data_IF_667852781948
#
_entry.id   IF_667852781948
#
_cell.length_a   1.000
_cell.length_b   1.000
_cell.length_c   1.000
_cell.angle_alpha   90.00
_cell.angle_beta   90.00
_cell.angle_gamma   90.00
#
_symmetry.space_group_name_H-M   'P 1'
#
loop_
_entity.id
_entity.type
_entity.pdbx_description
1 polymer ?
#
# COMPACT_ATOMS: atom_id res chain seq x y z
N UNK A 1 -16.38 -28.65 -9.00
CA UNK A 1 -16.60 -27.82 -8.38
C UNK A 1 -15.17 -27.00 -8.30
N UNK A 2 -15.36 -25.81 -9.00
CA UNK A 2 -13.78 -24.90 -8.36
C UNK A 2 -13.85 -24.17 -7.09
N UNK A 3 -12.87 -24.42 -5.86
CA UNK A 3 -12.87 -23.86 -4.77
C UNK A 3 -13.21 -22.29 -5.00
N UNK A 4 -14.01 -21.64 -3.85
CA UNK A 4 -14.15 -20.22 -4.19
C UNK A 4 -12.49 -19.59 -3.19
N UNK A 5 -12.53 -18.40 -4.37
CA UNK A 5 -11.43 -17.76 -3.92
C UNK A 5 -11.31 -17.06 -2.23
N UNK A 6 -10.41 -17.57 -1.44
CA UNK A 6 -10.36 -17.37 -0.05
C UNK A 6 -8.39 -16.80 0.26
N UNK A 7 -8.59 -16.49 1.76
CA UNK A 7 -7.65 -16.04 2.03
C UNK A 7 -7.46 -16.48 3.45
N UNK A 8 -7.05 -17.30 4.14
CA UNK A 8 -6.86 -18.22 5.17
C UNK A 8 -8.61 -19.12 5.21
N UNK A 9 -9.11 -19.23 4.58
CA UNK A 9 -10.45 -20.03 4.29
C UNK A 9 -11.76 -19.33 4.44
N UNK A 10 -11.44 -17.55 4.76
CA UNK A 10 -12.67 -16.89 4.13
C UNK A 10 -12.87 -16.70 3.21
N UNK A 11 -13.98 -16.41 2.31
CA UNK A 11 -14.03 -16.16 1.15
C UNK A 11 -14.09 -14.28 0.92
N UNK A 12 -13.96 -14.40 -0.60
CA UNK A 12 -14.04 -12.66 -0.72
C UNK A 12 -15.29 -11.81 -0.56
N UNK A 13 -16.45 -12.49 -0.74
CA UNK A 13 -17.72 -12.08 0.24
C UNK A 13 -18.16 -12.07 1.43
N UNK A 14 -17.46 -12.85 2.40
CA UNK A 14 -16.92 -12.89 3.81
C UNK A 14 -15.94 -11.44 4.02
N UNK A 15 -15.09 -11.32 3.55
CA UNK A 15 -14.10 -10.07 3.50
C UNK A 15 -14.35 -8.51 3.27
N UNK A 16 -15.51 -8.75 1.82
CA UNK A 16 -16.27 -7.91 1.56
C UNK A 16 -17.26 -7.09 2.37
N UNK A 17 -18.05 -8.32 3.22
CA UNK A 17 -18.82 -7.70 4.57
C UNK A 17 -17.97 -7.05 5.66
N UNK A 18 -16.88 -7.47 5.88
CA UNK A 18 -15.98 -7.37 7.11
C UNK A 18 -15.82 -5.86 6.88
N UNK A 19 -15.49 -5.12 5.50
CA UNK A 19 -15.06 -3.65 5.25
C UNK A 19 -16.40 -3.16 6.06
N UNK A 20 -17.20 -3.45 6.07
CA UNK A 20 -18.34 -2.65 6.91
C UNK A 20 -18.07 -2.58 8.41
N UNK A 21 -17.40 -2.99 9.21
CA UNK A 21 -17.41 -3.49 10.28
C UNK A 21 -16.87 -2.12 10.99
N UNK A 22 -17.90 -2.06 12.17
CA UNK A 22 -17.56 -0.72 13.25
C UNK A 22 -16.12 -0.92 14.08
N UNK A 23 -15.48 -1.89 13.51
CA UNK A 23 -14.12 -2.28 14.01
C UNK A 23 -12.74 -1.51 13.10
N UNK A 24 -11.99 -0.51 13.43
CA UNK A 24 -11.12 -0.58 12.06
C UNK A 24 -10.43 -1.59 11.92
N UNK A 25 -10.25 -2.15 13.03
CA UNK A 25 -9.09 -3.63 12.71
C UNK A 25 -9.63 -4.18 11.85
N UNK A 26 -10.80 -4.55 12.28
CA UNK A 26 -11.26 -5.60 11.51
C UNK A 26 -11.40 -5.23 9.58
N UNK A 27 -11.41 -3.67 9.55
CA UNK A 27 -11.88 -3.25 7.79
C UNK A 27 -10.79 -3.57 7.55
N UNK A 28 -9.14 -3.05 8.36
CA UNK A 28 -7.91 -2.86 7.69
C UNK A 28 -7.50 -4.51 7.60
N UNK A 29 -7.58 -5.64 8.40
CA UNK A 29 -7.68 -7.12 7.82
C UNK A 29 -8.02 -7.79 6.52
N UNK A 30 -10.08 -6.97 6.72
CA UNK A 30 -11.02 -7.24 5.06
C UNK A 30 -9.55 -6.40 4.03
N UNK A 31 -9.41 -5.67 3.71
CA UNK A 31 -8.59 -4.32 3.03
C UNK A 31 -7.64 -5.32 2.88
N UNK A 32 -6.74 -5.70 3.57
CA UNK A 32 -5.26 -6.60 3.24
C UNK A 32 -5.55 -8.21 3.08
N UNK A 33 -6.87 -9.12 3.23
CA UNK A 33 -7.22 -10.23 3.04
C UNK A 33 -7.47 -9.91 1.62
N UNK A 34 -8.04 -8.82 1.34
CA UNK A 34 -8.51 -9.13 -0.31
C UNK A 34 -7.67 -8.78 -1.26
N UNK A 35 -6.76 -8.20 -0.87
CA UNK A 35 -5.51 -7.73 -1.69
C UNK A 35 -4.50 -9.01 -2.02
N UNK A 36 -4.55 -9.81 -1.15
CA UNK A 36 -3.90 -11.35 -1.28
C UNK A 36 -4.52 -11.58 -2.28
N UNK A 37 -5.80 -12.14 -2.28
CA UNK A 37 -6.69 -12.81 -3.26
C UNK A 37 -7.01 -12.40 -4.74
N UNK A 38 -5.37 -12.10 -5.50
CA UNK A 38 -5.48 -11.53 -6.39
C UNK A 38 -4.66 -12.61 -7.34
N UNK A 39 -5.76 -12.56 -8.53
CA UNK A 39 -6.29 -11.63 -9.14
C UNK A 39 -7.58 -12.19 -8.93
N UNK A 40 -8.28 -12.94 -8.16
CA UNK A 40 -9.70 -13.28 -7.93
C UNK A 40 -10.78 -12.37 -7.08
N UNK A 41 -10.18 -11.51 -6.46
CA UNK A 41 -10.82 -10.62 -5.58
C UNK A 41 -11.76 -9.31 -6.54
N UNK A 42 -11.58 -9.60 -7.91
CA UNK A 42 -12.43 -8.51 -8.46
C UNK A 42 -13.34 -7.98 -8.68
N UNK A 43 -14.27 -8.85 -7.55
CA UNK A 43 -16.03 -8.08 -7.22
C UNK A 43 -15.99 -7.53 -6.14
N UNK A 44 -14.68 -7.36 -5.56
CA UNK A 44 -14.85 -6.48 -4.39
C UNK A 44 -14.21 -4.99 -4.65
N UNK A 45 -13.88 -4.72 -6.04
CA UNK A 45 -13.30 -3.30 -6.41
C UNK A 45 -14.16 -1.75 -6.03
N UNK A 46 -15.57 -2.03 -6.25
CA UNK A 46 -16.46 -1.01 -5.46
C UNK A 46 -16.91 -1.19 -4.01
N UNK A 47 -16.35 -2.31 -3.21
CA UNK A 47 -15.82 -2.16 -1.73
C UNK A 47 -14.92 -1.76 -1.60
N UNK A 48 -13.69 -2.01 -1.79
CA UNK A 48 -12.47 -1.50 -1.74
C UNK A 48 -12.78 0.01 -2.23
N UNK A 49 -13.10 0.73 -3.42
CA UNK A 49 -13.30 1.64 -3.88
C UNK A 49 -13.64 3.23 -2.71
N UNK A 50 -14.54 1.93 -2.01
CA UNK A 50 -15.39 3.19 -0.78
C UNK A 50 -14.95 3.12 0.12
N UNK A 51 -14.00 1.99 0.40
CA UNK A 51 -12.88 1.71 1.60
C UNK A 51 -11.63 3.07 1.60
N UNK A 52 -11.64 3.41 0.43
CA UNK A 52 -10.47 4.83 0.17
C UNK A 52 -11.07 5.95 1.14
N UNK A 53 -12.38 5.98 1.39
CA UNK A 53 -13.33 6.88 2.15
C UNK A 53 -13.17 6.68 3.61
N UNK A 54 -12.24 5.53 4.17
CA UNK A 54 -12.43 5.64 5.10
C UNK A 54 -12.28 6.28 6.46
N UNK A 55 -12.59 6.84 7.79
CA UNK A 55 -12.38 7.57 8.67
C UNK A 55 -10.74 7.53 9.22
N UNK A 56 -10.40 6.03 9.39
CA UNK A 56 -8.99 5.78 9.62
C UNK A 56 -8.01 5.61 8.83
N UNK A 57 -7.03 6.67 8.70
CA UNK A 57 -6.22 7.23 7.47
C UNK A 57 -5.39 5.66 7.26
N UNK A 58 -4.96 4.67 7.84
CA UNK A 58 -4.20 3.17 7.61
C UNK A 58 -5.40 2.47 7.18
N UNK A 59 -7.09 2.49 7.11
CA UNK A 59 -7.12 1.74 6.20
C UNK A 59 -7.21 2.42 5.06
N UNK A 60 -7.12 3.59 4.95
CA UNK A 60 -7.22 4.13 3.32
C UNK A 60 -6.41 3.46 2.72
N UNK A 61 -4.82 4.20 3.30
CA UNK A 61 -3.88 3.21 2.49
C UNK A 61 -3.87 2.00 2.27
N UNK A 62 -4.44 0.83 3.23
CA UNK A 62 -4.41 -0.38 3.35
C UNK A 62 -5.28 -0.45 2.01
N UNK A 63 -6.34 0.41 1.73
CA UNK A 63 -7.49 0.10 1.10
C UNK A 63 -7.01 0.02 -0.83
N UNK A 64 -6.16 1.63 -1.36
CA UNK A 64 -5.52 1.73 -1.68
C UNK A 64 -4.46 0.40 -2.40
N UNK A 65 -3.83 0.09 -1.57
CA UNK A 65 -3.04 -1.08 -2.00
C UNK A 65 -3.56 -2.02 -2.66
N UNK A 66 -4.73 -2.77 -1.98
CA UNK A 66 -5.16 -3.89 -2.25
C UNK A 66 -5.83 -3.33 -3.59
N UNK A 67 -6.28 -2.31 -3.75
CA UNK A 67 -6.89 -1.62 -5.49
C UNK A 67 -5.54 -1.83 -6.43
N UNK A 68 -4.75 -1.08 -6.06
CA UNK A 68 -3.68 -1.03 -7.22
C UNK A 68 -3.10 -2.52 -7.13
N UNK A 69 -3.17 -3.54 -6.65
CA UNK A 69 -3.01 -5.13 -6.96
C UNK A 69 -3.89 -5.78 -7.90
N UNK A 70 -5.22 -4.99 -7.33
CA UNK A 70 -6.61 -6.24 -8.05
C UNK A 70 -6.78 -5.68 -9.30
N UNK A 71 -7.12 -3.87 -9.59
CA UNK A 71 -7.29 -3.41 -10.38
C UNK A 71 -6.37 -2.22 -10.58
N UNK A 72 -5.07 -2.45 -10.88
CA UNK A 72 -3.86 -1.11 -11.42
C UNK A 72 -4.10 -0.08 -12.20
N UNK A 73 -5.17 -0.34 -13.01
CA UNK A 73 -5.46 0.51 -13.81
C UNK A 73 -6.70 1.43 -13.22
N UNK A 74 -7.04 1.58 -11.89
CA UNK A 74 -7.44 2.37 -11.38
C UNK A 74 -6.83 3.88 -10.65
N UNK A 75 -7.19 4.83 -10.94
CA UNK A 75 -6.44 6.24 -10.42
C UNK A 75 -6.50 6.42 -9.51
N UNK A 76 -8.09 5.89 -8.29
CA UNK A 76 -8.21 6.02 -7.09
C UNK A 76 -7.16 5.81 -6.03
N UNK A 77 -6.75 5.00 -5.99
CA UNK A 77 -5.45 4.15 -5.06
C UNK A 77 -4.43 5.25 -5.20
N UNK A 78 -4.13 5.54 -6.57
CA UNK A 78 -3.05 6.82 -6.37
C UNK A 78 -3.22 8.29 -5.60
N UNK A 79 -4.55 8.56 -5.70
CA UNK A 79 -4.27 9.57 -4.87
C UNK A 79 -5.32 9.23 -3.27
N UNK A 80 -5.14 8.56 -2.98
CA UNK A 80 -5.17 8.33 -2.00
C UNK A 80 -3.83 8.45 -1.22
N UNK A 81 -2.75 7.72 -1.77
CA UNK A 81 -1.31 7.66 -1.54
C UNK A 81 -0.60 8.59 -1.64
N UNK A 82 -1.35 9.66 -2.78
CA UNK A 82 -0.79 11.05 -2.34
C UNK A 82 -0.66 11.90 -1.34
N UNK A 83 -2.18 11.94 -0.71
CA UNK A 83 -2.43 12.26 0.67
C UNK A 83 -2.13 12.24 1.58
N UNK A 84 -1.71 10.46 1.63
CA UNK A 84 -1.39 9.74 2.60
C UNK A 84 0.68 10.09 2.73
N UNK A 85 1.21 10.47 1.86
CA UNK A 85 2.69 10.40 1.70
C UNK A 85 2.40 12.22 2.94
N UNK A 86 1.77 12.91 2.87
CA UNK A 86 1.69 14.36 3.23
C UNK A 86 0.72 14.41 4.77
N UNK A 87 0.69 13.31 4.61
CA UNK A 87 -0.48 13.35 6.21
C UNK A 87 0.10 13.72 7.46
N UNK A 88 0.27 14.35 8.42
CA UNK A 88 0.59 14.94 9.97
C UNK A 88 0.91 13.68 10.54
N UNK A 89 0.67 12.56 10.41
CA UNK A 89 0.68 11.24 11.53
C UNK A 89 2.38 10.51 10.37
N UNK A 90 3.46 10.92 11.15
CA UNK A 90 4.29 9.97 10.37
C UNK A 90 4.08 8.47 9.76
N UNK A 91 3.57 7.50 10.88
CA UNK A 91 3.34 6.60 10.09
C UNK A 91 2.53 6.02 9.12
N UNK A 92 1.31 7.05 9.07
CA UNK A 92 0.36 7.35 7.70
C UNK A 92 1.77 7.82 6.78
N UNK A 93 2.17 8.21 6.29
CA UNK A 93 3.01 8.19 5.31
C UNK A 93 4.59 7.42 5.14
N UNK A 94 5.35 6.77 6.35
CA UNK A 94 5.69 5.68 6.25
C UNK A 94 5.21 4.46 5.89
N UNK A 95 3.88 4.57 6.04
CA UNK A 95 2.73 3.40 5.98
C UNK A 95 2.77 3.54 4.02
N UNK A 96 1.85 4.71 3.46
CA UNK A 96 2.06 5.16 2.30
C UNK A 96 3.32 4.54 1.21
N UNK A 97 4.49 5.36 1.84
CA UNK A 97 5.74 5.08 0.93
C UNK A 97 6.05 3.47 1.31
N UNK A 98 5.95 2.65 2.00
CA UNK A 98 6.43 1.13 1.82
C UNK A 98 5.19 0.45 1.26
N UNK A 99 3.56 1.17 1.20
CA UNK A 99 3.06 0.53 0.28
C UNK A 99 3.33 0.11 -1.80
N UNK A 100 3.70 1.69 -1.62
CA UNK A 100 4.41 2.28 -3.15
C UNK A 100 5.41 1.74 -3.65
N UNK A 101 6.37 1.71 -2.68
CA UNK A 101 7.42 0.18 -2.78
C UNK A 101 6.87 -0.84 -3.25
N UNK A 102 6.11 -1.70 -2.21
CA UNK A 102 6.02 -3.00 -2.63
C UNK A 102 5.00 -3.14 -3.49
N UNK A 103 4.57 -1.86 -4.45
CA UNK A 103 3.53 -1.95 -5.35
C UNK A 103 4.77 -1.82 -6.91
N UNK A 104 6.26 -1.24 -6.14
CA UNK A 104 7.22 -1.18 -7.30
C UNK A 104 6.57 -0.73 -8.71
N UNK A 105 7.53 -1.20 -9.92
CA UNK A 105 6.69 -0.84 -11.29
C UNK A 105 5.81 -1.67 -11.47
N UNK A 106 5.01 -2.33 -10.81
CA UNK A 106 3.57 -3.00 -11.01
C UNK A 106 2.14 -1.61 -11.01
N UNK A 107 2.97 -0.32 -10.02
CA UNK A 107 2.35 0.45 -10.08
C UNK A 107 2.08 1.36 -11.12
N UNK A 108 0.58 1.47 -12.08
CA UNK A 108 0.72 2.31 -13.31
C UNK A 108 1.19 4.00 -13.03
N UNK A 109 1.42 4.40 -12.02
CA UNK A 109 1.57 5.95 -11.43
C UNK A 109 3.52 5.76 -11.02
N UNK A 110 4.32 5.13 -11.81
CA UNK A 110 5.47 4.48 -10.52
C UNK A 110 6.15 6.04 -10.93
N UNK A 111 6.32 6.88 -11.89
CA UNK A 111 6.99 7.83 -11.99
C UNK A 111 6.76 8.74 -11.62
N UNK A 112 5.65 9.00 -11.40
CA UNK A 112 4.60 9.90 -10.53
C UNK A 112 4.97 9.40 -8.82
N UNK A 113 4.67 8.56 -8.42
CA UNK A 113 5.26 8.27 -7.31
C UNK A 113 6.36 8.23 -6.58
N UNK A 114 7.79 8.19 -7.57
CA UNK A 114 9.12 8.57 -7.60
C UNK A 114 9.29 9.48 -7.08
N UNK A 115 8.58 10.85 -7.37
CA UNK A 115 8.51 12.00 -7.05
C UNK A 115 7.95 12.18 -6.09
N UNK A 116 6.80 12.18 -5.61
CA UNK A 116 6.14 11.95 -4.53
C UNK A 116 6.68 11.77 -3.07
N UNK A 117 7.67 10.12 -3.11
CA UNK A 117 8.17 9.82 -2.74
C UNK A 117 9.62 10.24 -2.14
N UNK A 118 10.10 10.93 -3.26
CA UNK A 118 11.53 11.64 -2.79
C UNK A 118 11.58 12.88 -1.93
N UNK A 119 10.05 13.27 -2.27
CA UNK A 119 10.05 14.71 -0.57
C UNK A 119 10.02 13.81 0.52
N UNK A 120 9.83 12.64 0.91
CA UNK A 120 10.08 12.09 2.29
C UNK A 120 11.54 11.81 2.60
N UNK A 121 12.20 12.00 1.87
CA UNK A 121 14.01 11.92 2.24
C UNK A 121 14.56 13.10 2.89
N UNK A 122 13.50 14.36 3.14
CA UNK A 122 14.03 15.17 3.75
C UNK A 122 12.67 15.24 4.94
N UNK A 123 12.10 14.01 5.45
CA UNK A 123 10.90 14.26 6.55
C UNK A 123 11.64 14.05 7.62
N UNK A 124 11.32 15.04 8.78
CA UNK A 124 11.31 15.41 9.80
C UNK A 124 11.66 14.18 10.58
N UNK A 125 10.78 12.70 10.23
CA UNK A 125 10.96 11.67 10.95
C UNK A 125 11.87 10.97 10.41
N UNK A 126 12.89 10.31 11.10
CA UNK A 126 13.81 9.10 10.21
C UNK A 126 13.63 7.95 10.15
N UNK A 127 12.02 7.62 10.57
CA UNK A 127 11.34 6.46 10.40
C UNK A 127 10.84 6.30 8.74
N UNK A 128 10.35 7.33 8.42
CA UNK A 128 9.89 8.25 7.28
C UNK A 128 10.69 8.24 6.02
N UNK A 129 11.99 8.90 6.29
CA UNK A 129 12.91 8.70 5.61
C UNK A 129 13.17 7.74 5.48
N UNK A 130 13.65 6.38 6.19
CA UNK A 130 14.03 5.66 5.99
C UNK A 130 13.04 4.38 5.23
N UNK A 131 11.60 4.61 5.30
CA UNK A 131 11.12 3.68 4.10
C UNK A 131 10.90 4.15 3.01
N UNK A 132 11.31 5.66 2.79
CA UNK A 132 11.17 6.41 1.61
C UNK A 132 12.26 6.20 0.80
N UNK A 133 13.59 5.84 1.17
CA UNK A 133 14.79 5.59 0.76
C UNK A 133 14.70 3.64 -0.03
N UNK A 134 14.02 2.57 0.67
CA UNK A 134 13.81 1.53 0.58
C UNK A 134 12.53 1.18 -0.42
N UNK A 135 11.43 2.57 -0.51
CA UNK A 135 10.74 2.79 -1.34
C UNK A 135 11.29 3.05 -2.75
N UNK A 136 11.84 4.30 -2.83
CA UNK A 136 12.60 4.63 -4.12
C UNK A 136 13.51 3.58 -4.98
N UNK A 137 14.42 2.88 -4.03
CA UNK A 137 14.84 1.79 -4.14
C UNK A 137 13.73 0.59 -5.18
N UNK A 138 12.87 0.25 -4.47
CA UNK A 138 12.26 -1.00 -5.26
C UNK A 138 11.19 -0.05 -6.12
N UNK A 139 10.93 0.93 -6.38
CA UNK A 139 10.15 1.75 -7.29
C UNK A 139 10.40 1.67 -8.74
N UNK A 140 11.61 2.11 -8.70
CA UNK A 140 12.89 2.49 -9.65
C UNK A 140 13.32 1.01 -10.42
N UNK A 141 12.66 -0.03 -9.69
CA UNK A 141 13.35 -1.37 -10.59
C UNK A 141 14.63 -1.88 -10.43
N UNK A 142 15.65 -1.07 -9.66
CA UNK A 142 16.86 -1.22 -9.46
C UNK A 142 16.81 -1.90 -8.16
N UNK A 143 16.55 -3.37 -7.51
CA UNK A 143 16.61 -4.06 -6.31
C UNK A 143 18.24 -4.45 -5.81
N UNK A 144 19.47 -3.60 -6.00
CA UNK A 144 20.43 -3.56 -5.13
C UNK A 144 20.21 -1.69 -4.30
N UNK A 145 20.16 -2.17 -2.72
CA UNK A 145 19.97 -1.38 -1.57
C UNK A 145 20.45 0.06 -1.87
N UNK A 146 20.34 1.24 -1.08
CA UNK A 146 20.80 2.13 -0.76
C UNK A 146 22.31 1.97 -0.77
N UNK A 147 23.32 3.13 -1.58
CA UNK A 147 24.78 2.40 -1.78
C UNK A 147 25.11 2.89 -0.18
N UNK A 148 24.39 3.69 0.74
CA UNK A 148 24.75 3.74 2.23
C UNK A 148 24.81 2.72 3.27
N UNK A 149 24.25 1.65 2.86
CA UNK A 149 24.06 0.35 3.07
C UNK A 149 24.94 -0.54 3.38
N UNK A 150 25.76 -0.32 1.84
CA UNK A 150 26.91 -1.04 1.45
C UNK A 150 27.70 -0.33 2.62
N UNK A 151 28.30 1.21 2.35
CA UNK A 151 29.59 1.53 3.30
C UNK A 151 29.27 0.85 5.34
N UNK A 152 28.29 0.54 5.77
CA UNK A 152 28.36 0.17 6.75
C UNK A 152 28.32 -1.46 6.88
N UNK A 153 28.19 -2.27 5.66
CA UNK A 153 28.89 -3.88 5.83
C UNK A 153 30.67 -3.84 5.75
N UNK A 154 30.89 -2.95 5.00
CA UNK A 154 32.70 -2.95 4.26
C UNK A 154 33.41 -2.29 5.76
N UNK A 155 32.89 -1.79 6.78
CA UNK A 155 33.87 -0.96 7.83
C UNK A 155 33.55 -2.46 8.80
N UNK A 156 34.18 -3.20 9.09
CA UNK A 156 34.41 -4.14 10.14
C UNK A 156 36.07 -5.07 9.65
#
# INVERSE_FOLDING_TARGET
MAREPDYLGVSVAEWTRALKSENPIQRRLAVYALGEIVPRATSAVGDLIAALDDPQPYVRVWAAAALARIAPERDEAFAVFRAALQDELAFVRSLAAWHLGRLGSRLARAEEAIDHVTALLDDANPSVRAEAELALHQLSGKGAPPVELRSLVSGS
#
